data_IF_270224894317
#
_entry.id   IF_270224894317
#
_cell.length_a   1.000
_cell.length_b   1.000
_cell.length_c   1.000
_cell.angle_alpha   90.00
_cell.angle_beta   90.00
_cell.angle_gamma   90.00
#
_symmetry.space_group_name_H-M   'P 1'
#
loop_
_entity.id
_entity.type
_entity.pdbx_description
1 polymer ?
#
# COMPACT_ATOMS: atom_id res chain seq x y z
N UNK A 1 4.69 -26.98 7.55
CA UNK A 1 4.86 -26.18 8.71
C UNK A 1 4.78 -24.92 8.87
N UNK A 2 5.32 -25.10 10.05
CA UNK A 2 4.94 -23.56 10.95
C UNK A 2 5.98 -22.41 10.13
N UNK A 3 6.08 -21.65 9.36
CA UNK A 3 7.03 -20.74 9.50
C UNK A 3 6.73 -19.11 10.18
N UNK A 4 8.13 -18.41 10.44
CA UNK A 4 7.97 -17.30 10.66
C UNK A 4 8.36 -16.08 9.99
N UNK A 5 7.39 -15.04 10.03
CA UNK A 5 7.65 -13.76 9.01
C UNK A 5 7.73 -12.60 9.81
N UNK A 6 8.42 -11.85 8.87
CA UNK A 6 8.50 -10.72 9.28
C UNK A 6 7.64 -9.11 8.76
N UNK A 7 7.08 -8.97 9.40
CA UNK A 7 6.59 -7.45 8.79
C UNK A 7 7.11 -6.20 9.12
N UNK A 8 7.74 -5.60 8.26
CA UNK A 8 7.78 -4.05 8.68
C UNK A 8 6.81 -3.30 8.62
N UNK A 9 6.42 -2.31 9.39
CA UNK A 9 4.79 -1.53 8.79
C UNK A 9 4.03 -2.14 9.16
N UNK A 10 4.17 -3.80 9.96
CA UNK A 10 2.96 -4.31 10.49
C UNK A 10 1.69 -3.68 11.24
N UNK A 11 2.00 -2.79 11.94
CA UNK A 11 0.81 -1.82 13.16
C UNK A 11 -0.07 -1.08 11.59
N UNK A 12 0.67 -0.71 10.33
CA UNK A 12 -0.04 -0.03 9.52
C UNK A 12 -1.45 -0.96 9.26
N UNK A 13 -1.94 -0.30 7.88
CA UNK A 13 -2.97 -0.80 7.30
C UNK A 13 -3.04 -2.27 6.36
N UNK A 14 -2.11 -2.06 5.72
CA UNK A 14 -1.68 -3.42 4.64
C UNK A 14 -1.24 -4.40 5.44
N UNK A 15 -0.45 -4.02 6.10
CA UNK A 15 0.17 -5.15 7.14
C UNK A 15 -0.59 -5.93 8.44
N UNK A 16 -1.07 -4.95 9.13
CA UNK A 16 -2.06 -5.22 9.87
C UNK A 16 -3.02 -6.48 9.54
N UNK A 17 -3.41 -6.71 7.95
CA UNK A 17 -4.04 -7.48 7.34
C UNK A 17 -3.12 -8.68 6.96
N UNK A 18 -2.30 -8.75 6.91
CA UNK A 18 -1.36 -9.27 6.33
C UNK A 18 -0.52 -10.34 7.50
N UNK A 19 -0.71 -9.77 8.99
CA UNK A 19 -0.54 -10.27 10.10
C UNK A 19 -1.40 -11.13 10.40
N UNK A 20 -2.57 -10.46 10.44
CA UNK A 20 -4.03 -11.47 10.73
C UNK A 20 -3.96 -12.62 9.67
N UNK A 21 -3.98 -12.79 8.10
CA UNK A 21 -4.15 -13.68 7.67
C UNK A 21 -2.84 -14.90 7.75
N UNK A 22 -1.62 -14.44 8.28
CA UNK A 22 -0.40 -15.26 8.19
C UNK A 22 -0.71 -15.89 9.59
N UNK A 23 -1.33 -15.08 10.74
CA UNK A 23 -1.77 -16.04 12.10
C UNK A 23 -2.66 -16.92 11.70
N UNK A 24 -3.91 -16.89 10.70
CA UNK A 24 -4.85 -17.64 10.40
C UNK A 24 -4.53 -18.98 9.93
N UNK A 25 -3.03 -18.80 9.02
CA UNK A 25 -2.69 -19.88 8.15
C UNK A 25 -1.84 -20.50 8.96
N UNK A 26 -1.63 -20.49 10.48
CA UNK A 26 -0.29 -21.01 11.59
C UNK A 26 0.45 -20.94 11.24
N UNK A 27 1.07 -19.60 11.01
CA UNK A 27 2.32 -19.21 10.83
C UNK A 27 2.46 -17.68 12.43
N UNK A 28 3.92 -17.61 12.58
CA UNK A 28 4.33 -17.11 13.70
C UNK A 28 4.87 -15.54 12.77
N UNK A 29 4.38 -14.56 13.63
CA UNK A 29 4.45 -13.31 12.68
C UNK A 29 4.87 -12.00 14.04
N UNK A 30 5.88 -11.91 13.18
CA UNK A 30 6.97 -10.83 14.03
C UNK A 30 6.56 -9.49 13.01
N UNK A 31 5.98 -8.61 13.81
CA UNK A 31 5.87 -6.84 13.54
C UNK A 31 6.82 -5.78 13.94
N UNK A 32 7.49 -5.27 12.61
CA UNK A 32 8.51 -4.05 13.54
C UNK A 32 7.40 -2.94 13.08
N UNK A 33 7.63 -1.58 13.87
CA UNK A 33 6.43 -0.63 13.56
C UNK A 33 7.17 0.42 14.59
N UNK A 34 7.25 1.84 14.07
CA UNK A 34 7.13 2.96 14.76
C UNK A 34 5.96 3.83 15.17
N UNK A 35 4.86 2.95 14.45
CA UNK A 35 3.61 4.00 14.56
C UNK A 35 3.17 5.26 13.80
N UNK A 36 4.56 5.86 13.08
CA UNK A 36 4.66 6.88 12.31
C UNK A 36 3.33 7.20 11.30
N UNK A 37 2.79 6.19 11.19
CA UNK A 37 1.81 6.25 10.29
C UNK A 37 0.66 5.06 10.54
N UNK A 38 1.01 4.03 11.28
CA UNK A 38 0.58 2.81 11.62
C UNK A 38 -0.07 3.51 12.99
N UNK A 39 -0.88 2.41 13.42
CA UNK A 39 -1.61 2.67 15.30
C UNK A 39 -1.54 1.06 15.75
N UNK A 40 -1.20 0.82 16.99
CA UNK A 40 -1.43 -0.20 17.89
C UNK A 40 -2.85 -0.64 17.73
N UNK A 41 -4.08 0.29 17.08
CA UNK A 41 -5.56 -0.20 17.37
C UNK A 41 -5.57 -1.14 16.14
N UNK A 42 -4.72 -1.24 15.03
CA UNK A 42 -5.00 -2.07 14.38
C UNK A 42 -4.62 -3.88 14.49
N UNK A 43 -3.05 -3.69 15.62
CA UNK A 43 -3.29 -5.19 15.86
C UNK A 43 -3.41 -5.77 17.13
N UNK A 44 -3.97 -4.43 17.91
CA UNK A 44 -4.79 -4.96 19.53
C UNK A 44 -5.72 -5.99 19.55
N UNK A 45 -6.55 -6.64 18.45
CA UNK A 45 -6.68 -7.94 18.16
C UNK A 45 -5.86 -9.36 17.87
N UNK A 46 -4.61 -8.88 17.44
CA UNK A 46 -3.52 -9.73 17.55
C UNK A 46 -2.78 -10.20 18.56
N UNK A 47 -2.84 -9.55 19.32
CA UNK A 47 -1.66 -9.74 20.63
C UNK A 47 -2.02 -10.74 21.58
N UNK A 48 -3.57 -10.93 21.45
CA UNK A 48 -3.88 -11.96 22.44
C UNK A 48 -3.55 -13.20 22.16
N UNK A 49 -3.02 -13.52 20.44
CA UNK A 49 -2.14 -14.75 19.71
C UNK A 49 -0.96 -14.73 20.01
N UNK A 50 -0.33 -16.24 21.31
CA UNK A 50 0.85 -16.39 21.42
C UNK A 50 2.22 -16.44 20.11
N UNK A 51 1.59 -16.66 19.15
CA UNK A 51 2.33 -16.24 17.55
C UNK A 51 2.37 -15.31 16.81
N UNK A 52 2.23 -14.12 17.77
CA UNK A 52 1.81 -12.59 17.41
C UNK A 52 3.20 -12.05 18.66
N UNK A 53 4.23 -11.43 17.67
CA UNK A 53 5.73 -10.52 18.30
C UNK A 53 5.53 -9.43 17.75
N UNK A 54 4.98 -8.25 18.52
CA UNK A 54 5.21 -6.87 18.08
C UNK A 54 6.31 -6.29 19.01
N UNK A 55 6.83 -5.38 18.25
CA UNK A 55 8.17 -5.07 18.36
C UNK A 55 7.74 -3.32 17.93
N UNK A 56 8.02 -2.40 19.04
CA UNK A 56 7.70 -1.07 18.89
C UNK A 56 9.20 -0.58 18.38
N UNK A 57 9.45 -0.10 17.25
CA UNK A 57 11.11 0.48 17.00
C UNK A 57 10.78 0.99 15.34
N UNK A 58 12.25 1.48 14.70
CA UNK A 58 12.21 1.85 13.20
C UNK A 58 13.25 0.78 12.98
N UNK A 59 12.73 0.71 11.45
CA UNK A 59 13.62 0.00 10.37
C UNK A 59 15.15 0.87 9.72
N UNK A 60 15.21 1.75 10.31
CA UNK A 60 16.23 2.91 11.09
C UNK A 60 17.49 2.56 12.08
N UNK A 61 16.97 1.10 12.69
CA UNK A 61 18.04 0.68 14.35
C UNK A 61 18.28 -0.48 13.18
N UNK A 62 19.24 -0.48 13.44
CA UNK A 62 19.94 -1.87 12.81
C UNK A 62 20.46 -2.80 13.76
N UNK A 63 20.24 -2.71 15.00
CA UNK A 63 20.69 -3.61 15.91
C UNK A 63 19.23 -4.09 15.81
N UNK A 64 17.73 -4.27 16.14
CA UNK A 64 16.64 -4.62 16.04
C UNK A 64 16.05 -5.13 14.83
N UNK A 65 16.88 -4.07 13.61
CA UNK A 65 16.27 -4.92 11.83
C UNK A 65 17.13 -6.11 11.86
N UNK A 66 18.54 -6.28 12.45
CA UNK A 66 19.43 -7.48 11.98
C UNK A 66 18.94 -8.51 12.58
N UNK A 67 18.45 -8.24 14.08
CA UNK A 67 18.12 -9.55 15.21
C UNK A 67 16.61 -9.95 14.50
N UNK A 68 15.35 -9.20 14.20
CA UNK A 68 14.37 -9.77 13.45
C UNK A 68 14.43 -10.77 12.81
N UNK A 69 14.97 -9.43 11.18
CA UNK A 69 15.31 -10.35 9.89
C UNK A 69 15.94 -11.98 10.30
N UNK A 70 16.93 -11.97 10.99
CA UNK A 70 17.56 -12.97 11.62
C UNK A 70 16.87 -14.32 11.97
N UNK A 71 16.04 -13.91 12.79
CA UNK A 71 15.14 -14.63 13.59
C UNK A 71 13.64 -15.00 12.71
N UNK A 72 13.32 -14.39 11.36
CA UNK A 72 12.35 -14.90 10.65
C UNK A 72 12.64 -15.50 8.90
N UNK A 73 12.06 -16.55 9.09
CA UNK A 73 12.35 -17.14 7.30
C UNK A 73 11.88 -16.18 6.53
N UNK A 74 11.46 -15.58 6.63
CA UNK A 74 10.53 -14.46 4.63
C UNK A 74 10.53 -12.97 5.94
N UNK A 75 10.48 -12.01 5.13
CA UNK A 75 10.30 -10.80 5.20
C UNK A 75 9.40 -9.95 4.37
N UNK A 76 8.51 -9.30 4.49
CA UNK A 76 6.98 -8.21 3.97
C UNK A 76 7.63 -6.75 4.37
N UNK A 77 8.42 -6.51 3.53
CA UNK A 77 8.92 -4.70 3.72
C UNK A 77 7.43 -4.00 3.13
N UNK A 78 6.72 -3.55 4.06
CA UNK A 78 5.61 -2.55 4.05
C UNK A 78 5.72 -1.45 4.45
N UNK A 79 6.87 -1.10 5.47
CA UNK A 79 7.51 0.50 6.22
C UNK A 79 7.38 0.85 5.11
N UNK A 80 7.03 2.01 4.95
CA UNK A 80 7.29 3.42 4.46
C UNK A 80 6.92 4.76 4.56
N UNK A 81 7.11 5.90 4.40
CA UNK A 81 6.47 7.15 4.36
C UNK A 81 5.72 7.47 3.41
N UNK A 82 4.33 6.55 3.17
CA UNK A 82 3.03 6.89 2.10
C UNK A 82 2.45 8.25 2.78
N UNK A 83 1.11 8.63 1.38
CA UNK A 83 0.37 9.45 1.47
C UNK A 83 0.76 11.00 1.01
N UNK A 84 -0.18 11.23 0.18
CA UNK A 84 0.36 12.51 -0.59
C UNK A 84 0.38 14.02 0.44
N UNK A 85 -0.32 13.37 1.31
CA UNK A 85 -0.29 14.52 2.26
C UNK A 85 0.67 14.93 3.26
N UNK A 86 1.35 13.45 3.64
CA UNK A 86 2.54 13.27 4.61
C UNK A 86 4.38 13.41 3.41
N UNK A 87 3.67 13.08 2.69
CA UNK A 87 5.13 13.28 1.68
C UNK A 87 5.51 14.87 1.32
N UNK A 88 4.19 15.59 1.18
CA UNK A 88 4.50 17.23 0.48
C UNK A 88 4.68 17.91 2.49
N UNK A 89 4.56 17.07 3.41
CA UNK A 89 4.53 18.00 4.78
C UNK A 89 6.14 18.12 5.28
N UNK A 90 6.85 16.89 5.00
CA UNK A 90 8.34 16.08 5.39
C UNK A 90 8.91 15.51 4.04
N UNK A 91 9.29 15.90 2.99
CA UNK A 91 9.61 15.16 1.66
C UNK A 91 10.82 14.54 2.36
N UNK A 92 11.65 15.23 2.72
CA UNK A 92 12.83 14.81 3.01
C UNK A 92 13.27 13.54 4.30
N UNK A 93 12.39 13.27 5.57
CA UNK A 93 12.20 12.35 6.26
C UNK A 93 11.36 11.31 5.61
N UNK A 94 10.60 11.49 4.77
CA UNK A 94 9.88 10.50 3.10
C UNK A 94 10.81 10.08 2.58
N UNK A 95 11.79 10.48 1.84
CA UNK A 95 12.68 10.11 0.77
C UNK A 95 14.01 9.46 1.88
N UNK A 96 14.37 9.89 3.45
CA UNK A 96 15.08 8.88 3.88
C UNK A 96 14.89 7.89 4.56
N UNK A 97 13.43 7.52 4.96
CA UNK A 97 12.32 6.04 5.44
C UNK A 97 12.47 5.20 4.68
N UNK A 98 12.05 5.91 2.97
CA UNK A 98 11.79 5.14 1.93
C UNK A 98 13.29 4.63 1.28
N UNK A 99 14.15 5.35 1.45
CA UNK A 99 15.05 5.01 0.34
C UNK A 99 16.29 4.30 1.19
N UNK A 100 17.05 5.07 2.43
CA UNK A 100 17.54 4.71 3.64
C UNK A 100 17.45 2.72 3.89
N UNK A 101 15.98 3.31 4.51
CA UNK A 101 16.02 2.24 5.38
C UNK A 101 15.31 0.94 4.91
N UNK A 102 14.36 1.17 3.57
CA UNK A 102 14.23 0.41 2.24
C UNK A 102 15.69 -0.37 2.15
N UNK A 103 17.13 0.26 1.86
CA UNK A 103 18.07 -0.12 1.60
C UNK A 103 18.50 -0.90 2.55
N UNK A 104 18.31 -0.59 4.43
CA UNK A 104 18.80 -1.40 5.36
C UNK A 104 18.46 -2.60 5.14
N UNK A 105 16.75 -2.79 5.15
CA UNK A 105 16.40 -4.04 5.00
C UNK A 105 16.53 -5.18 3.83
N UNK A 106 16.93 -4.32 2.84
CA UNK A 106 17.57 -5.26 1.64
C UNK A 106 18.92 -5.55 2.00
N UNK A 107 19.80 -5.07 2.70
CA UNK A 107 20.80 -5.10 3.17
C UNK A 107 21.03 -6.53 4.21
N UNK A 108 19.66 -6.21 4.80
CA UNK A 108 19.67 -7.80 6.40
C UNK A 108 19.67 -8.79 5.37
N UNK A 109 18.14 -8.33 4.75
CA UNK A 109 17.85 -9.84 3.77
C UNK A 109 18.77 -10.20 2.86
N UNK A 110 19.66 -9.87 2.29
CA UNK A 110 20.63 -10.06 1.31
C UNK A 110 21.84 -10.58 2.15
N UNK A 111 21.92 -10.57 3.40
CA UNK A 111 23.04 -10.91 4.57
C UNK A 111 22.71 -12.46 5.07
N UNK A 112 21.35 -12.14 5.05
CA UNK A 112 21.12 -13.13 5.87
C UNK A 112 19.90 -13.96 4.90
N UNK A 113 19.99 -14.06 3.32
CA UNK A 113 19.52 -15.17 2.60
C UNK A 113 18.44 -15.39 2.71
N UNK A 114 17.11 -14.03 3.50
CA UNK A 114 15.65 -14.52 3.76
C UNK A 114 14.95 -14.05 2.72
N UNK A 115 14.00 -14.79 1.87
CA UNK A 115 13.12 -14.31 0.80
C UNK A 115 12.41 -13.07 1.42
N UNK A 116 11.86 -11.75 0.28
CA UNK A 116 11.56 -10.31 0.82
C UNK A 116 10.44 -10.35 -0.20
N UNK A 117 9.75 -9.89 -0.02
CA UNK A 117 8.80 -9.05 -0.46
C UNK A 117 8.53 -7.91 -0.04
N UNK A 118 8.81 -6.78 -1.62
CA UNK A 118 9.06 -5.36 -1.55
C UNK A 118 8.18 -5.08 -2.17
N UNK A 119 6.57 -3.83 -1.05
CA UNK A 119 6.68 -3.20 -1.75
C UNK A 119 6.42 -1.64 -2.23
N UNK A 120 5.81 -1.84 -3.39
CA UNK A 120 5.85 -0.62 -4.47
C UNK A 120 4.72 -0.17 -4.34
N UNK A 121 4.73 1.01 -5.23
CA UNK A 121 3.32 1.51 -5.42
C UNK A 121 3.17 1.58 -7.05
N UNK A 122 2.22 2.42 -7.64
CA UNK A 122 1.34 2.15 -8.99
C UNK A 122 1.98 4.10 -9.15
N UNK A 123 2.70 4.46 -7.88
CA UNK A 123 2.83 5.74 -8.23
C UNK A 123 4.70 6.06 -9.51
N UNK A 124 5.13 4.87 -9.12
CA UNK A 124 6.36 4.70 -10.13
C UNK A 124 6.10 5.11 -11.49
N UNK A 125 5.01 4.67 -12.09
CA UNK A 125 4.71 4.74 -13.21
C UNK A 125 4.45 6.13 -14.39
N UNK A 126 4.30 7.38 -12.72
CA UNK A 126 4.37 8.95 -12.91
C UNK A 126 3.06 9.63 -13.67
N UNK A 127 3.73 10.06 -14.74
CA UNK A 127 2.87 10.41 -15.85
C UNK A 127 2.40 10.01 -17.23
N UNK A 128 3.05 9.07 -16.69
CA UNK A 128 2.34 7.72 -18.29
C UNK A 128 1.24 7.54 -18.79
N UNK A 129 0.55 8.30 -19.53
CA UNK A 129 -0.62 8.56 -20.48
C UNK A 129 -1.15 6.91 -20.84
N UNK A 130 -0.35 5.85 -20.98
CA UNK A 130 -0.59 4.24 -21.68
C UNK A 130 -1.62 3.63 -20.40
N UNK A 131 -2.62 3.10 -20.81
CA UNK A 131 -3.42 2.04 -19.97
C UNK A 131 -4.08 1.18 -20.77
N UNK A 132 -4.11 0.00 -19.96
CA UNK A 132 -3.72 -0.32 -18.97
C UNK A 132 -2.49 -0.89 -18.73
N UNK A 133 -1.57 0.10 -17.51
CA UNK A 133 -0.46 -0.12 -17.12
C UNK A 133 0.35 -1.46 -16.75
N UNK A 134 1.47 -1.66 -17.45
CA UNK A 134 2.38 -2.97 -17.79
C UNK A 134 3.33 -2.82 -17.11
N UNK A 135 4.37 -3.75 -15.83
CA UNK A 135 5.60 -3.64 -15.70
C UNK A 135 6.96 -3.28 -16.10
N UNK A 136 6.39 -3.39 -17.72
CA UNK A 136 7.64 -2.84 -18.52
C UNK A 136 7.27 -1.63 -19.36
N UNK A 137 6.23 -0.89 -19.16
CA UNK A 137 6.06 0.24 -19.14
C UNK A 137 7.01 1.81 -18.79
N UNK A 138 7.54 2.24 -19.13
CA UNK A 138 8.22 3.40 -18.94
C UNK A 138 8.07 4.28 -17.50
N UNK A 139 8.83 4.61 -16.67
CA UNK A 139 8.23 5.63 -15.50
C UNK A 139 8.70 6.91 -16.11
N UNK A 140 7.62 7.70 -15.84
CA UNK A 140 7.37 9.12 -16.47
C UNK A 140 7.44 9.49 -15.15
N UNK A 141 8.34 10.48 -14.82
CA UNK A 141 8.83 11.46 -13.64
C UNK A 141 8.74 12.86 -14.15
N UNK A 142 7.93 13.77 -13.56
CA UNK A 142 7.78 15.42 -13.50
C UNK A 142 9.05 15.78 -12.82
N UNK A 143 9.33 17.21 -12.72
CA UNK A 143 10.29 17.79 -12.22
C UNK A 143 10.97 17.61 -11.23
N UNK A 144 11.62 17.49 -10.34
CA UNK A 144 12.52 17.54 -9.37
C UNK A 144 11.57 18.61 -8.00
N UNK A 145 11.73 19.64 -9.27
CA UNK A 145 10.79 20.79 -7.95
C UNK A 145 9.64 20.96 -7.52
N UNK A 146 9.18 19.63 -8.29
CA UNK A 146 7.39 19.14 -7.66
C UNK A 146 7.44 18.18 -6.78
N UNK A 147 7.75 18.13 -5.27
CA UNK A 147 8.14 17.39 -4.28
C UNK A 147 6.95 15.98 -4.45
N UNK A 148 5.73 16.38 -4.90
CA UNK A 148 4.89 15.25 -4.89
C UNK A 148 6.11 13.46 -5.86
N UNK A 149 6.80 13.82 -6.70
CA UNK A 149 7.31 12.85 -7.61
C UNK A 149 8.33 12.26 -6.68
N UNK A 150 9.51 12.79 -5.23
CA UNK A 150 10.02 12.10 -4.45
C UNK A 150 9.45 10.52 -4.23
N UNK A 151 8.34 10.84 -3.99
CA UNK A 151 7.62 9.25 -3.41
C UNK A 151 7.95 8.32 -4.78
N UNK A 152 7.40 8.53 -5.76
CA UNK A 152 7.35 8.14 -6.94
C UNK A 152 9.11 7.48 -7.40
N UNK A 153 10.14 8.35 -7.43
CA UNK A 153 11.43 8.53 -7.42
C UNK A 153 11.88 7.84 -5.91
N UNK A 154 11.37 7.76 -5.20
CA UNK A 154 12.22 6.79 -3.92
C UNK A 154 11.48 5.32 -4.03
N UNK A 155 10.92 4.95 -4.20
CA UNK A 155 9.55 3.72 -4.88
C UNK A 155 10.41 2.96 -5.97
N UNK A 156 10.55 3.93 -6.90
CA UNK A 156 11.65 3.16 -8.19
C UNK A 156 12.88 3.28 -7.77
N UNK A 157 13.58 3.92 -7.16
CA UNK A 157 15.11 3.78 -6.67
C UNK A 157 14.64 2.21 -6.01
N UNK A 158 13.85 2.36 -4.91
CA UNK A 158 13.89 0.52 -4.25
C UNK A 158 13.47 -0.52 -5.15
N UNK A 159 12.96 -0.52 -6.13
CA UNK A 159 12.75 -1.60 -6.96
C UNK A 159 14.23 -1.73 -7.88
N UNK A 160 14.90 -0.71 -8.41
CA UNK A 160 16.04 -0.96 -8.84
C UNK A 160 17.19 -1.55 -7.57
N UNK A 161 17.39 -0.88 -6.46
CA UNK A 161 18.16 -1.70 -5.59
C UNK A 161 17.75 -3.13 -5.34
N UNK A 162 16.61 -3.24 -5.07
CA UNK A 162 16.41 -4.68 -4.97
C UNK A 162 16.36 -5.57 -6.06
N UNK A 163 16.17 -5.28 -7.62
CA UNK A 163 16.86 -6.25 -8.48
C UNK A 163 18.29 -5.91 -9.20
N UNK A 164 18.64 -5.30 -8.55
CA UNK A 164 20.70 -5.46 -8.58
C UNK A 164 21.18 -6.07 -7.50
N UNK A 165 20.50 -6.43 -6.34
CA UNK A 165 20.63 -7.17 -5.22
C UNK A 165 20.47 -8.52 -6.10
N UNK A 166 19.30 -8.96 -6.48
CA UNK A 166 19.01 -9.81 -7.15
C UNK A 166 19.88 -10.83 -8.34
N UNK A 167 19.88 -9.77 -8.66
CA UNK A 167 21.21 -9.69 -10.07
C UNK A 167 22.82 -10.54 -10.08
N UNK A 168 23.02 -9.69 -8.32
CA UNK A 168 24.63 -9.31 -8.02
C UNK A 168 25.12 -11.00 -7.22
N UNK A 169 23.62 -10.79 -6.62
CA UNK A 169 23.79 -11.98 -5.34
C UNK A 169 22.48 -13.11 -5.30
N UNK A 170 22.00 -13.38 -6.31
CA UNK A 170 20.91 -14.42 -6.87
C UNK A 170 20.04 -14.28 -5.26
N UNK A 171 19.47 -12.80 -5.22
CA UNK A 171 18.65 -12.29 -3.89
C UNK A 171 17.31 -12.90 -3.65
N UNK A 172 17.00 -13.73 -3.09
CA UNK A 172 15.10 -14.10 -3.00
C UNK A 172 13.95 -13.04 -3.11
N UNK A 173 14.23 -11.95 -3.86
CA UNK A 173 13.26 -10.80 -3.87
C UNK A 173 12.22 -10.22 -5.01
N UNK A 174 10.72 -10.35 -4.47
CA UNK A 174 9.46 -10.17 -5.54
C UNK A 174 9.54 -8.96 -4.81
N UNK A 175 8.95 -8.06 -6.20
CA UNK A 175 8.32 -6.64 -6.32
C UNK A 175 6.97 -6.31 -6.47
N UNK A 176 5.90 -6.14 -5.40
CA UNK A 176 5.11 -5.60 -6.11
C UNK A 176 4.63 -3.97 -6.07
N UNK A 177 3.89 -3.31 -7.52
CA UNK A 177 3.79 -2.27 -7.51
C UNK A 177 2.03 -2.05 -7.12
N UNK A 178 1.86 -1.62 -5.74
CA UNK A 178 0.37 -1.73 -5.38
C UNK A 178 -0.61 -0.77 -6.19
N UNK A 179 -1.86 -0.67 -6.14
CA UNK A 179 -2.85 -0.42 -6.83
C UNK A 179 -3.95 0.38 -5.72
N UNK A 180 -4.22 1.47 -5.71
CA UNK A 180 -5.35 2.07 -4.47
C UNK A 180 -5.91 0.60 -3.41
N UNK A 181 -5.45 0.12 -2.81
CA UNK A 181 -5.74 -0.65 -1.62
C UNK A 181 -6.23 -0.02 -0.99
N UNK A 182 -7.92 -0.29 -0.98
CA UNK A 182 -8.93 0.21 0.55
C UNK A 182 -9.11 -0.87 0.62
N UNK A 183 -9.69 -0.59 2.15
CA UNK A 183 -10.67 -1.84 3.06
C UNK A 183 -10.30 -1.32 4.62
N UNK A 184 -10.98 -1.87 5.96
CA UNK A 184 -11.24 -2.23 6.69
C UNK A 184 -9.82 -1.28 7.71
N UNK A 185 -9.54 -0.62 8.68
CA UNK A 185 -8.18 -0.11 9.29
C UNK A 185 -7.92 0.62 8.36
N UNK A 186 -7.67 1.34 7.20
CA UNK A 186 -7.72 2.35 6.33
C UNK A 186 -7.85 3.74 6.79
N UNK A 187 -6.29 4.97 6.89
CA UNK A 187 -6.69 6.41 7.45
C UNK A 187 -6.87 7.10 6.59
N UNK A 188 -8.26 7.72 6.85
CA UNK A 188 -8.70 8.58 5.63
C UNK A 188 -7.40 10.16 5.99
N UNK A 189 -6.67 10.07 6.84
CA UNK A 189 -5.88 11.68 6.96
C UNK A 189 -4.97 11.26 5.95
N UNK A 190 -4.71 10.43 5.35
CA UNK A 190 -3.00 10.70 4.09
C UNK A 190 -3.79 11.17 2.66
N UNK A 191 -4.94 11.72 2.42
CA UNK A 191 -5.84 12.02 1.17
C UNK A 191 -6.07 10.41 0.52
N UNK A 192 -5.88 9.49 1.13
CA UNK A 192 -6.67 8.73 0.41
C UNK A 192 -8.18 8.91 0.09
N UNK A 193 -8.80 8.44 -1.20
CA UNK A 193 -10.03 9.22 -1.80
C UNK A 193 -11.19 8.28 -1.20
N UNK A 194 -11.04 6.71 -1.35
CA UNK A 194 -12.19 6.28 -1.25
C UNK A 194 -12.59 6.33 0.40
N UNK A 195 -11.62 5.86 1.68
CA UNK A 195 -12.42 6.52 2.49
C UNK A 195 -12.63 7.63 3.18
N UNK A 196 -11.96 8.89 2.77
CA UNK A 196 -12.13 9.73 3.07
C UNK A 196 -13.75 10.38 2.27
N UNK A 197 -14.14 9.86 1.38
CA UNK A 197 -15.56 10.06 0.56
C UNK A 197 -16.21 9.05 1.56
N UNK A 198 -16.34 8.23 2.15
CA UNK A 198 -17.29 7.30 2.87
C UNK A 198 -17.19 7.84 4.22
N UNK A 199 -16.02 8.92 4.84
CA UNK A 199 -16.48 9.24 6.11
C UNK A 199 -17.25 10.70 5.87
N UNK A 200 -17.00 11.41 4.88
CA UNK A 200 -18.12 12.75 4.60
C UNK A 200 -19.83 12.18 4.22
N UNK A 201 -20.15 11.10 3.55
CA UNK A 201 -21.03 10.17 3.59
C UNK A 201 -21.41 10.13 4.64
N UNK A 202 -20.58 9.46 5.44
CA UNK A 202 -21.33 8.65 6.73
C UNK A 202 -21.31 9.85 7.87
N UNK A 203 -20.93 11.19 7.63
CA UNK A 203 -21.02 12.49 8.55
C UNK A 203 -21.84 12.93 8.27
N UNK A 204 -22.65 13.29 7.06
CA UNK A 204 -23.51 13.91 6.65
C UNK A 204 -22.97 15.44 5.88
N UNK A 205 -21.39 15.21 5.73
CA UNK A 205 -20.43 16.36 4.71
C UNK A 205 -20.77 16.05 3.82
N UNK A 206 -20.07 17.29 2.38
CA UNK A 206 -20.09 17.52 1.15
C UNK A 206 -19.61 16.87 1.21
N UNK A 207 -19.48 15.62 -0.33
CA UNK A 207 -18.32 14.76 -1.28
C UNK A 207 -17.20 15.30 -1.88
N UNK A 208 -16.60 15.90 -1.44
CA UNK A 208 -15.02 16.41 -1.99
C UNK A 208 -14.67 15.85 -3.06
N UNK A 209 -15.01 16.17 -3.80
CA UNK A 209 -14.02 15.69 -5.76
C UNK A 209 -13.10 16.34 -6.03
N UNK A 210 -11.90 16.37 -5.79
CA UNK A 210 -10.96 17.28 -6.39
C UNK A 210 -10.90 17.11 -8.30
N UNK A 211 -10.50 18.18 -8.34
CA UNK A 211 -10.42 18.89 -9.88
C UNK A 211 -11.95 18.94 -10.21
N UNK A 212 -11.75 18.12 -11.84
CA UNK A 212 -13.44 17.91 -12.31
C UNK A 212 -14.55 16.48 -12.30
N UNK A 213 -13.23 15.77 -11.13
CA UNK A 213 -13.91 14.15 -11.11
C UNK A 213 -13.69 12.90 -12.04
N UNK A 214 -13.73 13.36 -13.90
CA UNK A 214 -13.27 12.86 -14.94
C UNK A 214 -12.28 11.68 -14.61
N UNK A 215 -11.00 12.55 -13.83
CA UNK A 215 -9.73 11.15 -13.59
C UNK A 215 -10.29 10.01 -13.10
N UNK A 216 -9.44 8.87 -13.50
CA UNK A 216 -10.15 7.23 -13.47
C UNK A 216 -9.10 6.50 -12.18
N UNK A 217 -10.03 6.12 -11.68
CA UNK A 217 -8.94 4.63 -10.73
C UNK A 217 -9.52 3.37 -10.96
N UNK A 218 -8.79 2.39 -10.18
CA UNK A 218 -9.31 1.09 -9.60
C UNK A 218 -8.55 1.11 -8.30
N UNK A 219 -9.85 -0.01 -7.71
CA UNK A 219 -9.72 -0.25 -6.65
C UNK A 219 -9.29 -1.58 -6.44
N UNK A 220 -8.68 -1.92 -4.93
CA UNK A 220 -8.41 -3.36 -4.72
C UNK A 220 -8.89 -3.78 -3.44
N UNK A 221 -9.64 -4.49 -2.88
CA UNK A 221 -9.73 -4.86 -1.33
C UNK A 221 -8.27 -5.50 -0.66
N UNK A 222 -8.35 -5.04 0.44
CA UNK A 222 -7.36 -5.24 1.03
C UNK A 222 -6.76 -6.65 1.38
N UNK A 223 -7.90 -7.53 1.35
CA UNK A 223 -7.86 -8.83 1.72
C UNK A 223 -7.26 -10.01 0.98
N UNK A 224 -7.76 -9.21 -0.92
CA UNK A 224 -7.15 -9.70 -2.39
C UNK A 224 -5.72 -9.26 -2.12
N UNK A 225 -5.21 -8.02 -1.99
CA UNK A 225 -3.52 -7.35 -1.30
C UNK A 225 -2.95 -8.18 -0.77
N UNK A 226 -3.94 -9.17 0.34
CA UNK A 226 -2.80 -9.87 0.95
C UNK A 226 -2.45 -11.50 0.52
N UNK A 227 -3.41 -11.78 0.06
CA UNK A 227 -3.46 -12.86 -0.73
C UNK A 227 -2.44 -13.09 -1.48
N UNK A 228 -2.56 -12.05 -2.53
CA UNK A 228 -1.66 -12.08 -4.00
C UNK A 228 0.26 -11.86 -2.67
N UNK A 229 -0.18 -11.07 -1.75
CA UNK A 229 1.53 -10.77 -1.07
C UNK A 229 2.04 -11.97 -0.86
N UNK A 230 0.85 -13.32 0.57
CA UNK A 230 1.48 -14.13 1.04
C UNK A 230 1.61 -15.48 -0.41
N UNK A 231 1.00 -15.26 -1.86
CA UNK A 231 1.17 -16.22 -2.78
C UNK A 231 2.22 -15.90 -3.18
N UNK A 232 2.78 -14.72 -3.46
CA UNK A 232 4.08 -14.33 -3.67
C UNK A 232 5.68 -14.53 -3.52
N UNK A 233 5.30 -14.44 -2.24
CA UNK A 233 6.51 -14.60 -1.16
C UNK A 233 6.32 -16.58 -1.48
N UNK A 234 5.53 -17.30 -1.31
CA UNK A 234 5.52 -18.67 -1.26
C UNK A 234 6.26 -19.04 -2.74
N UNK A 235 6.32 -18.22 -3.52
CA UNK A 235 6.26 -19.02 -5.00
C UNK A 235 8.00 -18.40 -5.36
N UNK A 236 8.85 -19.50 -5.49
CA UNK A 236 10.40 -19.42 -5.87
C UNK A 236 10.70 -18.62 -7.40
N UNK A 237 9.16 -18.96 -8.41
CA UNK A 237 9.66 -18.75 -9.26
C UNK A 237 8.99 -17.53 -9.72
N UNK A 238 8.85 -16.31 -8.76
CA UNK A 238 8.17 -14.89 -8.84
C UNK A 238 9.38 -14.12 -8.53
N UNK A 239 10.46 -14.96 -8.14
CA UNK A 239 11.67 -14.16 -7.54
C UNK A 239 12.63 -13.41 -8.65
N UNK A 240 13.15 -11.89 -8.12
CA UNK A 240 13.63 -11.27 -9.49
C UNK A 240 12.57 -10.79 -10.12
N UNK A 241 11.70 -10.57 -9.89
CA UNK A 241 10.73 -10.17 -11.04
C UNK A 241 9.62 -8.92 -9.79
N UNK A 242 8.86 -8.06 -10.88
CA UNK A 242 8.18 -6.88 -10.37
C UNK A 242 6.48 -7.45 -11.03
N UNK A 243 5.74 -7.22 -10.22
CA UNK A 243 4.42 -7.59 -10.64
C UNK A 243 3.28 -6.52 -9.92
N UNK A 244 2.10 -6.07 -10.96
CA UNK A 244 1.21 -5.25 -10.77
C UNK A 244 0.40 -5.78 -9.60
N UNK A 245 -0.39 -5.71 -8.88
CA UNK A 245 -1.39 -5.78 -8.16
C UNK A 245 -2.52 -4.87 -7.50
N UNK A 246 -3.48 -5.08 -8.68
CA UNK A 246 -4.57 -3.94 -8.36
C UNK A 246 -5.89 -4.58 -8.99
N UNK A 247 -6.77 -3.97 -8.87
CA UNK A 247 -8.53 -4.54 -9.01
C UNK A 247 -8.70 -3.66 -10.70
N UNK A 248 -9.55 -4.38 -11.49
CA UNK A 248 -9.65 -4.01 -12.97
C UNK A 248 -10.61 -3.44 -13.52
N UNK A 249 -11.52 -2.96 -12.38
CA UNK A 249 -13.26 -2.39 -12.62
C UNK A 249 -12.47 -0.87 -12.00
N UNK A 250 -12.71 -0.10 -13.74
CA UNK A 250 -11.96 1.63 -13.96
C UNK A 250 -13.66 1.92 -13.46
N UNK A 251 -13.08 3.29 -12.63
CA UNK A 251 -14.36 4.04 -11.85
C UNK A 251 -13.59 5.64 -11.86
N UNK A 252 -14.22 6.89 -12.80
CA UNK A 252 -13.80 8.07 -12.24
C UNK A 252 -14.45 8.20 -11.28
N UNK A 253 -13.59 9.74 -10.71
CA UNK A 253 -14.01 9.87 -9.33
C UNK A 253 -15.55 10.27 -8.85
N UNK A 254 -15.92 10.79 -9.70
CA UNK A 254 -17.07 11.77 -10.14
C UNK A 254 -18.36 10.25 -9.29
N UNK A 255 -18.14 9.78 -10.26
CA UNK A 255 -19.08 7.95 -10.41
C UNK A 255 -18.70 6.96 -8.66
N UNK A 256 -17.42 7.20 -8.88
CA UNK A 256 -17.06 7.15 -7.21
C UNK A 256 -17.92 7.08 -6.06
N UNK A 257 -18.16 8.73 -6.30
CA UNK A 257 -18.36 9.81 -5.27
C UNK A 257 -20.42 9.54 -5.14
N UNK A 258 -20.69 9.14 -6.27
CA UNK A 258 -21.85 8.40 -6.27
C UNK A 258 -22.54 7.02 -5.95
N UNK A 259 -21.47 6.46 -6.20
CA UNK A 259 -21.68 4.86 -5.91
C UNK A 259 -21.60 4.81 -4.42
N UNK A 260 -20.96 5.80 -3.70
CA UNK A 260 -20.42 5.92 -2.01
C UNK A 260 -21.87 6.21 -1.49
N UNK A 261 -22.43 7.69 -2.48
CA UNK A 261 -23.81 7.55 -1.53
C UNK A 261 -25.02 6.87 -1.64
N UNK A 262 -24.81 5.61 -2.74
CA UNK A 262 -25.91 4.66 -2.70
C UNK A 262 -25.79 3.49 -1.71
N UNK A 263 -24.28 2.91 -2.07
CA UNK A 263 -24.20 1.87 -1.23
C UNK A 263 -23.86 2.52 0.69
N UNK A 264 -23.98 3.67 1.17
CA UNK A 264 -23.72 4.61 2.39
C UNK A 264 -25.50 5.35 2.83
N UNK A 265 -26.26 4.83 2.00
CA UNK A 265 -27.36 5.64 2.05
C UNK A 265 -27.34 7.51 2.12
N UNK A 266 -26.10 7.72 1.43
CA UNK A 266 -25.96 8.90 2.17
C UNK A 266 -27.06 10.27 1.31
N UNK A 267 -27.03 11.30 1.99
CA UNK A 267 -27.73 12.54 0.61
C UNK A 267 -27.04 13.35 0.59
N UNK A 268 -25.60 13.44 1.23
CA UNK A 268 -24.61 14.63 1.11
C UNK A 268 -24.57 14.98 -0.43
N UNK A 269 -24.36 16.03 -0.48
CA UNK A 269 -23.93 16.89 -1.93
C UNK A 269 -22.72 16.52 -2.40
N UNK A 270 -22.41 16.23 -3.30
CA UNK A 270 -20.45 16.20 -3.82
C UNK A 270 -20.61 17.76 -4.29
N UNK A 271 -19.51 18.06 -4.28
CA UNK A 271 -18.84 19.44 -4.12
C UNK A 271 -17.78 19.25 -5.14
N UNK A 272 -17.24 20.08 -6.24
CA UNK A 272 -15.99 19.90 -7.17
C UNK A 272 -15.21 21.26 -6.21
N UNK A 273 -13.57 20.62 -6.03
CA UNK A 273 -12.90 21.45 -4.89
C UNK A 273 -12.02 21.25 -6.81
N UNK A 274 -11.20 22.71 -7.12
CA UNK A 274 -10.53 22.59 -7.90
C UNK A 274 -8.90 22.46 -7.42
N UNK A 275 -8.54 21.57 -8.04
CA UNK A 275 -6.67 21.09 -7.38
C UNK A 275 -5.86 22.23 -7.08
N UNK A 276 -5.90 23.72 -7.80
CA UNK A 276 -5.21 24.44 -7.13
C UNK A 276 -5.37 24.47 -5.65
N UNK A 277 -6.71 24.66 -5.54
CA UNK A 277 -7.38 24.63 -4.45
C UNK A 277 -6.86 23.53 -2.86
N UNK A 278 -6.73 22.44 -3.79
CA UNK A 278 -6.77 21.11 -2.52
C UNK A 278 -5.09 20.81 -2.22
N UNK A 279 -4.61 21.30 -3.28
CA UNK A 279 -2.91 20.99 -3.41
C UNK A 279 -1.53 21.99 -3.73
N UNK A 280 -2.40 23.27 -4.02
CA UNK A 280 -1.33 24.20 -4.56
C UNK A 280 -1.41 24.34 -6.62
N UNK A 281 -0.83 25.49 -6.49
CA UNK A 281 -0.71 25.53 -7.88
C UNK A 281 -0.04 24.66 -9.01
N UNK A 282 1.11 23.95 -8.42
CA UNK A 282 1.92 22.84 -8.69
C UNK A 282 1.64 22.07 -9.11
N UNK A 283 0.59 21.41 -8.37
CA UNK A 283 -0.15 19.58 -8.40
C UNK A 283 -0.37 19.05 -9.58
N UNK A 284 0.34 17.68 -10.02
CA UNK A 284 -0.02 17.48 -10.83
C UNK A 284 -0.65 16.09 -10.81
N UNK A 285 -1.59 15.50 -11.44
CA UNK A 285 -1.87 13.69 -11.24
C UNK A 285 -2.09 13.38 -12.51
N UNK A 286 -1.83 12.06 -12.16
CA UNK A 286 -2.15 10.94 -13.26
C UNK A 286 -3.64 11.30 -13.45
N UNK A 287 -4.14 11.31 -15.12
CA UNK A 287 -6.11 11.24 -15.52
C UNK A 287 -6.25 9.83 -15.75
N UNK A 288 -5.77 8.78 -16.18
CA UNK A 288 -6.09 7.30 -15.84
C UNK A 288 -4.68 6.53 -15.34
N UNK A 289 -5.46 5.48 -14.09
CA UNK A 289 -4.48 4.93 -13.61
C UNK A 289 -4.83 3.67 -13.36
N UNK A 290 -4.75 2.39 -14.31
CA UNK A 290 -5.46 0.73 -14.67
C UNK A 290 -4.24 0.21 -14.62
N UNK A 291 -3.98 -0.86 -13.77
CA UNK A 291 -2.97 -2.12 -14.31
C UNK A 291 -3.51 -3.26 -15.34
N UNK A 292 -2.41 -3.15 -15.63
CA UNK A 292 -2.54 -4.71 -16.30
C UNK A 292 -2.07 -5.98 -15.16
N UNK A 293 -3.01 -7.14 -14.95
CA UNK A 293 -3.03 -7.81 -13.71
C UNK A 293 -2.26 -9.36 -14.66
N UNK A 294 -1.87 -9.55 -16.11
CA UNK A 294 -2.04 -10.54 -16.24
C UNK A 294 -0.79 -11.34 -16.36
N UNK A 295 0.21 -10.60 -15.95
CA UNK A 295 1.21 -11.22 -14.71
C UNK A 295 1.26 -11.59 -13.62
N UNK A 296 0.27 -11.18 -12.95
CA UNK A 296 0.44 -11.93 -11.80
C UNK A 296 -0.52 -13.16 -11.79
N UNK A 297 -1.95 -12.78 -12.95
CA UNK A 297 -2.37 -14.13 -12.48
C UNK A 297 -1.77 -15.08 -13.45
N UNK A 298 -0.64 -14.93 -14.42
CA UNK A 298 -0.38 -16.23 -14.83
C UNK A 298 1.11 -16.74 -13.39
N UNK A 299 1.35 -15.84 -13.12
CA UNK A 299 2.67 -16.48 -11.89
C UNK A 299 2.13 -17.03 -10.86
N UNK A 300 0.93 -16.53 -10.10
CA UNK A 300 0.28 -17.03 -9.58
C UNK A 300 -1.35 -17.35 -9.51
N UNK A 301 -1.90 -17.65 -10.25
CA UNK A 301 -3.33 -18.43 -10.13
C UNK A 301 -3.95 -17.63 -10.10
N UNK A 302 -3.86 -16.08 -9.36
CA UNK A 302 -4.81 -15.17 -8.68
C UNK A 302 -5.13 -13.73 -9.53
N UNK A 303 -6.46 -13.82 -8.91
CA UNK A 303 -6.67 -12.55 -9.73
C UNK A 303 -7.68 -11.90 -8.52
N UNK A 304 -7.52 -10.04 -7.86
CA UNK A 304 -8.84 -9.84 -6.83
C UNK A 304 -9.97 -10.37 -7.39
N UNK A 305 -11.01 -10.65 -6.18
CA UNK A 305 -12.65 -11.09 -6.34
C UNK A 305 -13.24 -9.91 -5.58
N UNK A 306 -13.08 -9.26 -4.54
CA UNK A 306 -13.73 -8.12 -4.35
C UNK A 306 -14.34 -7.28 -5.00
N UNK A 307 -15.99 -7.23 -5.12
CA UNK A 307 -16.36 -5.84 -5.96
C UNK A 307 -16.40 -4.86 -5.14
N UNK A 308 -16.26 -3.36 -5.96
CA UNK A 308 -16.03 -2.07 -5.32
C UNK A 308 -17.31 -1.85 -5.05
N UNK A 309 -18.55 -2.74 -4.24
CA UNK A 309 -19.81 -2.30 -3.23
C UNK A 309 -19.51 -3.14 -1.88
N UNK A 310 -18.81 -3.62 -2.14
CA UNK A 310 -18.28 -4.54 -1.14
C UNK A 310 -17.28 -3.85 -0.27
N UNK A 311 -16.38 -3.52 -1.61
CA UNK A 311 -15.30 -2.74 -0.92
C UNK A 311 -15.43 -1.22 0.43
N UNK A 312 -16.74 -0.82 -0.68
CA UNK A 312 -17.59 0.75 -0.07
C UNK A 312 -17.83 0.24 1.17
N UNK A 313 -18.99 -0.94 1.30
CA UNK A 313 -19.20 -1.34 2.28
C UNK A 313 -18.50 -2.14 3.46
N UNK A 314 -17.46 -2.37 3.37
CA UNK A 314 -16.56 -3.68 4.08
C UNK A 314 -15.89 -2.16 4.85
N UNK A 315 -15.51 -0.71 4.06
CA UNK A 315 -15.13 0.47 4.57
C UNK A 315 -15.83 1.34 5.43
N UNK A 316 -16.84 1.31 4.78
CA UNK A 316 -18.48 2.53 6.19
C UNK A 316 -18.42 1.15 7.38
N UNK A 317 -18.26 0.05 7.02
CA UNK A 317 -19.01 -0.65 8.58
C UNK A 317 -17.65 -0.67 9.39
N UNK A 318 -16.32 -0.32 9.13
CA UNK A 318 -15.32 -0.02 10.28
C UNK A 318 -15.27 1.15 10.44
N UNK A 319 -15.66 2.08 9.36
CA UNK A 319 -15.78 3.71 9.73
C UNK A 319 -16.81 4.04 10.69
N UNK A 320 -18.03 3.48 10.73
CA UNK A 320 -19.01 3.86 11.39
C UNK A 320 -18.63 3.32 12.97
N UNK A 321 -18.01 1.68 13.36
CA UNK A 321 -17.40 1.38 14.21
C UNK A 321 -16.58 2.42 14.57
N UNK A 322 -15.52 2.91 14.03
CA UNK A 322 -14.42 3.77 14.62
C UNK A 322 -15.06 5.28 15.14
N UNK A 323 -16.31 5.71 14.72
CA UNK A 323 -16.72 6.95 14.66
C UNK A 323 -17.44 7.07 15.56
N UNK A 324 -18.00 5.77 16.40
CA UNK A 324 -18.99 5.24 17.68
C UNK A 324 -18.68 5.12 18.33
N UNK A 325 -17.22 5.22 18.63
CA UNK A 325 -15.99 4.84 19.41
C UNK A 325 -16.49 3.29 20.07
N UNK A 326 -17.17 2.38 19.56
CA UNK A 326 -17.28 1.09 20.02
C UNK A 326 -16.64 -0.16 19.36
#
# INVERSE_FOLDING_TARGET
MQQRYLITGGAGFIGSHLAEMLLGKGHSVYVLDDESTGTAANIKALQANPDFHFTHGSIMDDDTLSRLVGTCHFVAHLAAAVGVQYVLKDPLKSIMTNVVGSGRVLHYCSQYEKPLFLASSSEVYGLQTKAPLREDDFCVLGATSVSRWSYACSKALDEFMALAYHHQKAFPVVIARLFNTVGPRQSPAYGMVLPRLVDQALTGRPLTVHGNGTQTRTFTHVRDVVEAIGRLLATPATWGEVYNIGGMEEISILALADRIKTVTGSNSPIELIPYTQAFGSNFQDMPRRVPDVHKLAGAIGFQPKIGLDAMIADVAADRRTRLTGT
#
